data_IF_827619480519
#
_entry.id   IF_827619480519
#
_cell.length_a   1.000
_cell.length_b   1.000
_cell.length_c   1.000
_cell.angle_alpha   90.00
_cell.angle_beta   90.00
_cell.angle_gamma   90.00
#
_symmetry.space_group_name_H-M   'P 1'
#
loop_
_entity.id
_entity.type
_entity.pdbx_description
1 polymer ?
#
# COMPACT_ATOMS: atom_id res chain seq x y z
N UNK A 1 -22.52 20.13 20.09
CA UNK A 1 -22.82 19.93 18.49
C UNK A 1 -21.55 19.34 17.76
N UNK A 2 -22.52 18.71 17.13
CA UNK A 2 -21.39 17.41 15.96
C UNK A 2 -20.71 18.00 14.86
N UNK A 3 -19.61 18.04 14.65
CA UNK A 3 -18.74 18.49 13.57
C UNK A 3 -19.15 17.72 12.30
N UNK A 4 -20.28 16.87 12.02
CA UNK A 4 -19.83 15.74 11.16
C UNK A 4 -20.86 16.33 10.30
N UNK A 5 -21.47 17.26 10.10
CA UNK A 5 -22.61 18.03 9.69
C UNK A 5 -22.12 19.14 8.35
N UNK A 6 -20.85 19.44 8.28
CA UNK A 6 -20.59 20.38 7.58
C UNK A 6 -19.88 20.08 6.44
N UNK A 7 -19.16 18.43 6.58
CA UNK A 7 -18.72 18.26 5.26
C UNK A 7 -19.63 17.87 3.98
N UNK A 8 -19.50 19.40 3.19
CA UNK A 8 -19.54 19.21 2.09
C UNK A 8 -18.71 18.70 1.15
N UNK A 9 -18.66 17.01 0.42
CA UNK A 9 -18.03 16.82 -0.37
C UNK A 9 -17.16 17.17 -0.90
N UNK A 10 -16.15 16.59 -1.17
CA UNK A 10 -15.05 16.85 -2.49
C UNK A 10 -16.04 17.30 -3.46
N UNK A 11 -15.83 18.81 -3.94
CA UNK A 11 -16.30 19.06 -5.32
C UNK A 11 -15.84 17.77 -6.64
N UNK A 12 -16.38 17.63 -7.32
CA UNK A 12 -15.75 16.86 -8.82
C UNK A 12 -14.67 17.53 -9.55
N UNK A 13 -13.69 17.72 -9.16
CA UNK A 13 -12.35 18.82 -9.84
C UNK A 13 -12.27 18.13 -11.25
N UNK A 14 -12.49 19.29 -12.30
CA UNK A 14 -13.12 19.34 -13.25
C UNK A 14 -11.50 18.75 -13.96
N UNK A 15 -11.32 17.72 -14.33
CA UNK A 15 -9.90 17.18 -15.13
C UNK A 15 -9.43 18.25 -16.27
N UNK A 16 -8.28 18.53 -16.39
CA UNK A 16 -7.67 19.23 -17.28
C UNK A 16 -7.34 18.84 -18.30
N UNK A 17 -7.35 19.41 -19.48
CA UNK A 17 -7.30 18.71 -20.82
C UNK A 17 -5.80 18.26 -20.95
N UNK A 18 -4.66 18.13 -20.28
CA UNK A 18 -3.13 17.35 -19.92
C UNK A 18 -3.74 16.21 -18.92
N UNK A 19 -4.53 16.05 -18.28
CA UNK A 19 -4.70 15.01 -16.87
C UNK A 19 -5.53 13.86 -18.04
N UNK A 20 -6.78 14.65 -18.89
CA UNK A 20 -7.48 13.59 -19.77
C UNK A 20 -6.41 13.04 -20.79
N UNK A 21 -5.12 13.83 -21.67
CA UNK A 21 -4.20 13.27 -22.37
C UNK A 21 -3.20 12.61 -21.79
N UNK A 22 -2.81 12.60 -20.89
CA UNK A 22 -2.47 11.50 -19.75
C UNK A 22 -2.78 9.82 -19.59
N UNK A 23 -4.41 9.94 -18.91
CA UNK A 23 -5.06 8.91 -18.79
C UNK A 23 -5.61 8.46 -20.12
N UNK A 24 -5.50 9.18 -21.60
CA UNK A 24 -5.63 8.20 -22.74
C UNK A 24 -4.35 7.81 -23.23
N UNK A 25 -2.88 8.43 -23.16
CA UNK A 25 -1.52 7.75 -22.86
C UNK A 25 -1.35 6.44 -22.05
N UNK A 26 -1.86 6.58 -20.88
CA UNK A 26 -2.24 5.52 -20.02
C UNK A 26 -3.06 4.21 -20.44
N UNK A 27 -4.54 4.89 -20.86
CA UNK A 27 -5.21 3.61 -21.50
C UNK A 27 -4.65 2.89 -22.67
N UNK A 28 -3.54 3.60 -23.48
CA UNK A 28 -3.41 3.30 -25.01
C UNK A 28 -1.60 2.05 -24.66
N UNK A 29 -1.67 2.11 -23.81
CA UNK A 29 -0.47 1.17 -23.25
C UNK A 29 -0.87 -0.21 -23.33
N UNK A 30 0.20 -0.59 -23.37
CA UNK A 30 -0.12 -2.77 -23.57
C UNK A 30 0.18 -3.39 -21.95
N UNK A 31 -0.85 -4.53 -21.92
CA UNK A 31 -0.81 -4.74 -20.39
C UNK A 31 0.60 -4.70 -19.87
N UNK A 32 1.72 -4.54 -20.81
CA UNK A 32 2.96 -5.36 -19.96
C UNK A 32 3.78 -3.93 -19.73
N UNK A 33 3.30 -2.88 -20.41
CA UNK A 33 3.82 -1.32 -20.50
C UNK A 33 3.05 -1.12 -19.34
N UNK A 34 1.85 -1.36 -18.57
CA UNK A 34 1.28 -0.99 -17.59
C UNK A 34 1.94 -1.57 -16.52
N UNK A 35 2.08 -2.76 -16.53
CA UNK A 35 2.53 -3.14 -15.45
C UNK A 35 4.22 -3.44 -14.70
N UNK A 36 4.66 -2.72 -15.62
CA UNK A 36 6.46 -2.16 -15.64
C UNK A 36 6.02 -0.93 -15.00
N UNK A 37 5.37 -0.23 -15.42
CA UNK A 37 4.75 1.54 -15.24
C UNK A 37 4.79 1.41 -13.83
N UNK A 38 3.89 0.15 -13.19
CA UNK A 38 3.36 -0.02 -11.39
C UNK A 38 4.23 -0.60 -10.66
N UNK A 39 5.41 -1.61 -11.16
CA UNK A 39 6.17 -2.31 -11.05
C UNK A 39 6.92 -1.10 -10.11
N UNK A 40 7.52 0.05 -11.17
CA UNK A 40 8.49 1.30 -10.82
C UNK A 40 7.70 2.10 -9.61
N UNK A 41 6.56 2.76 -10.03
CA UNK A 41 5.92 2.85 -9.04
C UNK A 41 6.08 2.15 -7.17
N UNK A 42 5.57 1.10 -7.58
CA UNK A 42 5.96 0.46 -6.06
C UNK A 42 7.38 0.19 -5.58
N UNK A 43 8.17 -0.07 -6.64
CA UNK A 43 9.59 -0.15 -6.03
C UNK A 43 10.43 1.47 -5.60
N UNK A 44 9.49 2.19 -6.07
CA UNK A 44 9.90 3.64 -5.53
C UNK A 44 8.97 4.44 -3.70
N UNK A 45 7.63 3.72 -3.76
CA UNK A 45 7.39 3.83 -2.90
C UNK A 45 7.95 2.79 -1.66
N UNK A 46 8.07 1.49 -2.35
CA UNK A 46 8.82 0.91 -1.23
C UNK A 46 10.05 1.07 -0.55
N UNK A 47 10.92 1.69 -1.74
CA UNK A 47 12.26 2.35 -1.08
C UNK A 47 11.84 4.10 -0.53
N UNK A 48 10.92 4.48 -0.55
CA UNK A 48 10.77 5.58 0.17
C UNK A 48 10.36 5.45 1.66
N UNK A 49 10.00 3.88 1.76
CA UNK A 49 9.54 3.64 2.98
C UNK A 49 11.20 2.82 3.91
N UNK A 50 12.15 2.86 2.75
CA UNK A 50 12.66 1.90 3.75
C UNK A 50 14.11 2.78 4.38
N UNK A 51 13.68 4.14 4.16
CA UNK A 51 14.96 5.22 4.99
C UNK A 51 14.36 4.97 6.69
N UNK A 52 15.81 5.73 7.07
CA UNK A 52 16.34 5.61 8.23
C UNK A 52 15.53 6.72 8.89
N UNK A 53 14.96 8.01 8.49
CA UNK A 53 14.59 9.34 8.98
C UNK A 53 13.51 8.70 9.76
N UNK A 54 12.99 9.48 10.84
CA UNK A 54 11.79 9.07 11.90
C UNK A 54 10.80 9.97 11.39
N UNK A 55 11.23 11.21 10.02
CA UNK A 55 9.67 11.53 9.46
C UNK A 55 10.41 11.90 7.95
N UNK A 56 9.42 11.88 7.36
CA UNK A 56 9.17 11.41 5.88
C UNK A 56 8.58 12.47 5.35
N UNK A 57 8.71 13.32 4.21
CA UNK A 57 8.27 14.66 3.51
C UNK A 57 7.43 13.84 2.71
N UNK A 58 6.39 13.82 2.62
CA UNK A 58 5.12 14.02 1.51
C UNK A 58 4.63 15.08 1.27
N UNK A 59 4.37 15.08 -0.05
CA UNK A 59 3.62 16.42 -0.63
C UNK A 59 4.33 17.94 -0.11
N UNK A 60 5.24 17.56 -0.04
CA UNK A 60 5.85 19.06 0.98
C UNK A 60 5.36 19.21 2.49
N UNK A 61 5.21 17.72 3.19
CA UNK A 61 4.71 17.67 4.54
C UNK A 61 5.19 16.74 5.39
N UNK A 62 5.77 17.50 6.34
CA UNK A 62 6.17 16.46 7.53
C UNK A 62 5.43 15.24 7.43
N UNK A 63 5.47 13.55 7.85
CA UNK A 63 4.61 12.86 8.40
C UNK A 63 5.69 12.23 9.42
N UNK A 64 4.97 11.72 10.60
CA UNK A 64 5.94 10.33 11.17
C UNK A 64 5.93 9.17 10.20
N UNK A 65 7.37 8.80 10.28
CA UNK A 65 7.91 7.66 9.32
C UNK A 65 8.14 6.27 9.76
N UNK A 66 7.74 5.59 9.54
CA UNK A 66 7.69 4.14 10.56
C UNK A 66 8.40 3.16 9.38
N UNK A 67 10.29 3.16 9.87
CA UNK A 67 10.45 2.46 8.29
C UNK A 67 9.73 1.14 8.14
N UNK A 68 9.60 0.66 6.49
CA UNK A 68 9.90 -0.82 6.68
C UNK A 68 10.80 -1.57 6.70
N UNK A 69 10.97 -3.22 6.96
CA UNK A 69 12.14 -3.79 6.39
C UNK A 69 12.44 -4.04 5.45
N UNK A 70 13.46 -4.66 5.25
CA UNK A 70 13.64 -4.78 3.72
C UNK A 70 12.93 -6.32 3.28
N UNK A 71 12.51 -7.84 4.42
CA UNK A 71 11.77 -8.28 3.77
C UNK A 71 10.50 -7.94 3.98
N UNK A 72 10.35 -7.05 3.98
CA UNK A 72 8.21 -6.42 3.64
C UNK A 72 8.76 -6.11 2.23
N UNK A 73 9.17 -5.72 2.33
CA UNK A 73 9.55 -4.80 1.05
C UNK A 73 9.70 -6.29 -0.21
N UNK A 74 10.64 -6.94 -0.01
CA UNK A 74 11.05 -7.90 -0.65
C UNK A 74 9.89 -8.20 -1.32
N UNK A 75 9.13 -9.37 0.14
CA UNK A 75 7.55 -9.83 0.30
C UNK A 75 6.51 -9.06 -1.02
N UNK A 76 6.38 -7.63 -0.65
CA UNK A 76 5.61 -6.93 -1.41
C UNK A 76 5.55 -7.06 -3.12
N UNK A 77 7.08 -6.86 -3.15
CA UNK A 77 7.93 -6.99 -4.72
C UNK A 77 7.43 -8.38 -5.72
N UNK A 78 7.65 -9.57 -4.53
CA UNK A 78 7.79 -11.00 -5.12
C UNK A 78 5.74 -11.11 -4.84
N UNK A 79 5.28 -10.69 -4.47
CA UNK A 79 3.67 -11.24 -4.75
C UNK A 79 3.19 -10.28 -5.70
N UNK A 80 3.86 -8.88 -6.48
CA UNK A 80 3.41 -8.11 -7.52
C UNK A 80 4.19 -8.40 -8.47
N UNK A 81 5.17 -9.64 -8.68
CA UNK A 81 5.79 -9.52 -9.80
C UNK A 81 5.50 -11.36 -9.92
N UNK A 82 4.88 -11.62 -8.79
CA UNK A 82 4.04 -13.39 -9.04
C UNK A 82 4.56 -14.58 -8.98
N UNK A 83 6.37 -14.36 -8.19
CA UNK A 83 6.91 -15.26 -8.07
C UNK A 83 6.59 -16.04 -6.68
N UNK A 84 5.19 -15.75 -5.64
CA UNK A 84 5.01 -16.65 -4.79
C UNK A 84 3.32 -15.57 -5.17
N UNK A 85 2.70 -17.05 -4.63
CA UNK A 85 1.03 -16.76 -4.25
C UNK A 85 0.36 -16.34 -3.26
N UNK A 86 -0.77 -15.81 -2.72
CA UNK A 86 -0.63 -15.18 -2.23
C UNK A 86 -1.59 -15.65 -1.18
N UNK A 87 -0.94 -16.82 -0.63
CA UNK A 87 -1.74 -17.85 0.30
C UNK A 87 -1.84 -16.98 1.94
N UNK A 88 -2.86 -17.59 2.78
CA UNK A 88 -3.09 -16.77 4.03
C UNK A 88 -1.29 -16.50 5.13
N UNK A 89 -1.00 -18.04 4.85
CA UNK A 89 0.47 -17.54 5.51
C UNK A 89 1.14 -16.45 4.72
N UNK A 90 1.21 -16.41 3.76
CA UNK A 90 2.18 -14.98 3.35
C UNK A 90 1.10 -13.78 3.47
N UNK A 91 0.20 -13.68 3.82
CA UNK A 91 -0.96 -12.75 3.86
C UNK A 91 -0.33 -12.28 5.69
N UNK A 92 -0.81 -13.17 6.33
CA UNK A 92 0.11 -13.36 7.56
C UNK A 92 1.25 -12.59 7.90
N UNK A 93 2.46 -13.24 7.37
CA UNK A 93 3.70 -12.39 7.75
C UNK A 93 3.77 -11.17 6.90
N UNK A 94 3.29 -10.72 6.18
CA UNK A 94 3.10 -9.42 5.79
C UNK A 94 2.23 -8.04 6.65
N UNK A 95 1.27 -9.35 7.40
CA UNK A 95 0.38 -8.36 8.56
C UNK A 95 1.08 -8.36 9.85
N UNK A 96 1.85 -9.62 10.42
CA UNK A 96 2.76 -9.15 11.40
C UNK A 96 3.54 -8.45 10.81
N UNK A 97 4.73 -8.09 10.28
CA UNK A 97 5.20 -7.19 9.71
C UNK A 97 4.60 -5.91 9.25
N UNK A 98 3.85 -5.57 9.47
CA UNK A 98 3.20 -4.21 9.19
C UNK A 98 2.49 -3.73 10.81
N UNK A 99 2.17 -5.05 11.55
CA UNK A 99 2.24 -4.23 12.81
C UNK A 99 3.26 -4.43 13.69
N UNK A 100 4.13 -4.85 13.67
CA UNK A 100 5.79 -4.79 14.13
C UNK A 100 5.91 -3.12 14.00
N UNK A 101 5.25 -2.64 12.44
CA UNK A 101 6.19 -1.32 11.89
C UNK A 101 5.07 -0.25 12.94
N UNK A 102 3.77 -0.64 13.05
CA UNK A 102 3.03 0.44 13.18
C UNK A 102 2.36 -0.37 15.04
N UNK A 103 2.64 -0.45 16.10
CA UNK A 103 2.35 -1.79 16.87
C UNK A 103 1.26 -0.65 18.17
N UNK A 104 1.48 0.62 17.25
CA UNK A 104 0.18 1.44 18.12
C UNK A 104 -1.45 0.97 17.60
N UNK A 105 -0.72 0.95 15.96
CA UNK A 105 -2.03 0.95 15.47
C UNK A 105 -3.07 -0.04 15.23
N UNK A 106 -4.42 0.62 16.20
CA UNK A 106 -5.48 -1.22 15.83
C UNK A 106 -5.74 -1.02 15.21
N UNK A 107 -5.89 -0.63 13.64
CA UNK A 107 -6.25 -1.10 12.08
C UNK A 107 -5.17 -2.27 11.94
N UNK A 108 -4.15 -1.59 12.33
CA UNK A 108 -2.61 -3.03 11.80
C UNK A 108 -2.64 -4.23 12.29
N UNK A 109 -2.90 -3.87 13.95
CA UNK A 109 -3.53 -5.18 14.64
C UNK A 109 -5.04 -5.68 14.35
N UNK A 110 -5.62 -5.02 13.59
CA UNK A 110 -6.75 -5.86 13.59
C UNK A 110 -6.59 -6.56 12.10
N UNK A 111 -5.70 -6.20 11.26
CA UNK A 111 -5.30 -7.01 9.69
C UNK A 111 -4.98 -7.95 10.40
N UNK A 112 -3.54 -7.86 10.90
CA UNK A 112 -3.32 -9.24 11.54
C UNK A 112 -3.59 -10.15 12.13
N UNK A 113 -4.83 -10.14 13.05
CA UNK A 113 -5.80 -10.97 13.75
C UNK A 113 -6.83 -11.76 12.95
N UNK A 114 -7.41 -11.26 11.79
CA UNK A 114 -7.93 -11.46 10.83
C UNK A 114 -7.30 -12.59 9.78
N UNK A 115 -5.93 -12.47 9.42
CA UNK A 115 -4.73 -12.94 8.57
C UNK A 115 -4.52 -14.20 9.64
N UNK A 116 -4.46 -14.10 10.48
CA UNK A 116 -4.09 -15.01 11.82
C UNK A 116 -5.38 -16.31 11.69
N UNK A 117 -6.40 -15.88 11.65
CA UNK A 117 -7.79 -16.62 11.28
C UNK A 117 -7.44 -17.28 10.10
N UNK A 118 -7.64 -16.01 9.34
CA UNK A 118 -7.89 -17.10 8.08
C UNK A 118 -6.94 -18.08 7.69
N UNK A 119 -5.68 -17.96 8.25
CA UNK A 119 -4.31 -18.81 8.36
C UNK A 119 -4.68 -20.12 8.81
N UNK A 120 -5.47 -19.70 10.38
CA UNK A 120 -6.17 -21.21 11.38
C UNK A 120 -7.12 -21.45 10.78
N UNK A 121 -8.20 -20.89 9.83
CA UNK A 121 -9.16 -21.85 8.58
C UNK A 121 -8.78 -22.75 7.76
N UNK A 122 -7.20 -22.19 6.82
CA UNK A 122 -7.43 -22.88 6.02
C UNK A 122 -6.44 -24.09 6.06
N UNK A 123 -5.77 -24.16 7.46
CA UNK A 123 -5.21 -25.53 8.51
C UNK A 123 -5.71 -26.29 8.77
N UNK A 124 -7.11 -26.08 8.89
CA UNK A 124 -8.25 -27.09 9.21
C UNK A 124 -9.20 -27.84 8.21
N UNK A 125 -8.64 -27.41 6.57
CA UNK A 125 -9.43 -28.30 5.77
C UNK A 125 -8.32 -29.13 5.31
#
# INVERSE_FOLDING_TARGET
MSKKNDWKGTEPVAKTAEQHKRDAEYEAMSPEEKRTAHRKRLVSWLEMFQGEEPIMYMNGKPQEHHPMSKEAADLHLALFDGEIEPTPEVKLELAQLEAMRFPNSKRMQAKMWKAMKEAEDEGEE
#
